data_IF_801331994414
#
_entry.id   IF_801331994414
#
_cell.length_a   1.000
_cell.length_b   1.000
_cell.length_c   1.000
_cell.angle_alpha   90.00
_cell.angle_beta   90.00
_cell.angle_gamma   90.00
#
_symmetry.space_group_name_H-M   'P 1'
#
loop_
_entity.id
_entity.type
_entity.pdbx_description
1 polymer ?
#
# COMPACT_ATOMS: atom_id res chain seq x y z
N UNK A 1 21.84 14.54 5.08
CA UNK A 1 20.33 13.32 6.25
C UNK A 1 19.24 13.33 4.89
N UNK A 2 18.72 12.20 4.58
CA UNK A 2 17.39 12.16 4.77
C UNK A 2 16.37 12.71 5.99
N UNK A 3 15.63 12.95 5.89
CA UNK A 3 14.58 13.67 7.71
C UNK A 3 13.48 12.79 7.03
N UNK A 4 13.00 12.69 8.09
CA UNK A 4 11.72 12.07 8.63
C UNK A 4 10.42 13.33 8.20
N UNK A 5 9.73 12.31 7.35
CA UNK A 5 8.47 13.77 7.05
C UNK A 5 7.06 13.68 7.41
N UNK A 6 6.31 14.64 7.36
CA UNK A 6 5.08 15.00 7.42
C UNK A 6 4.29 15.56 6.71
N UNK A 7 2.94 15.98 7.10
CA UNK A 7 2.25 17.49 6.17
C UNK A 7 2.28 18.08 6.60
N UNK A 8 2.68 19.63 5.81
CA UNK A 8 2.56 20.58 6.23
C UNK A 8 1.52 21.26 6.33
N UNK A 9 -0.05 20.60 6.40
CA UNK A 9 -1.42 20.97 6.89
C UNK A 9 -1.99 19.99 6.85
N UNK A 10 -3.20 20.06 7.61
CA UNK A 10 -4.42 19.30 7.52
C UNK A 10 -4.91 19.47 6.32
N UNK A 11 -5.67 17.92 6.09
CA UNK A 11 -6.28 17.88 4.97
C UNK A 11 -7.20 16.85 5.19
N UNK A 12 -8.56 17.23 4.29
CA UNK A 12 -9.38 16.24 4.21
C UNK A 12 -10.35 15.97 3.09
N UNK A 13 -10.96 14.49 2.87
CA UNK A 13 -11.44 14.20 1.95
C UNK A 13 -12.87 13.11 2.31
N UNK A 14 -13.45 12.98 1.45
CA UNK A 14 -14.76 12.14 1.41
C UNK A 14 -15.02 10.84 0.49
N UNK A 15 -15.09 10.40 0.37
CA UNK A 15 -15.24 9.08 -0.55
C UNK A 15 -16.42 7.76 0.00
N UNK A 16 -16.09 6.87 -0.10
CA UNK A 16 -17.19 5.82 -0.12
C UNK A 16 -16.51 4.28 0.37
N UNK A 17 -16.41 3.80 0.71
CA UNK A 17 -15.91 2.21 1.37
C UNK A 17 -16.17 1.13 0.17
N UNK A 18 -15.20 0.37 -0.31
CA UNK A 18 -15.42 -0.67 -1.61
C UNK A 18 -16.04 -1.62 -0.59
N UNK A 19 -16.47 -2.29 0.25
CA UNK A 19 -16.57 -3.17 0.58
C UNK A 19 -18.04 -2.94 1.64
N UNK A 20 -17.99 -2.06 2.29
CA UNK A 20 -19.00 -1.54 3.02
C UNK A 20 -20.18 -1.08 2.31
N UNK A 21 -19.70 0.04 1.48
CA UNK A 21 -20.50 0.94 0.48
C UNK A 21 -20.77 2.16 1.47
N UNK A 22 -20.74 2.34 2.44
CA UNK A 22 -20.88 3.15 3.23
C UNK A 22 -19.73 4.41 3.02
N UNK A 23 -20.81 5.84 3.14
CA UNK A 23 -19.85 6.73 2.92
C UNK A 23 -18.80 7.32 4.08
N UNK A 24 -17.21 7.75 3.92
CA UNK A 24 -16.16 7.78 5.13
C UNK A 24 -15.85 9.33 4.87
N UNK A 25 -15.66 9.78 6.09
CA UNK A 25 -14.88 11.30 6.10
C UNK A 25 -13.20 10.50 6.29
N UNK A 26 -12.47 11.21 5.81
CA UNK A 26 -10.84 10.84 5.58
C UNK A 26 -10.58 11.79 6.28
N UNK A 27 -9.54 12.09 7.19
CA UNK A 27 -8.44 13.27 7.64
C UNK A 27 -7.15 12.86 7.72
N UNK A 28 -6.40 13.47 7.40
CA UNK A 28 -4.91 13.37 7.39
C UNK A 28 -4.26 14.56 7.85
N UNK A 29 -3.60 14.49 9.29
CA UNK A 29 -3.34 15.98 10.23
C UNK A 29 -1.47 15.44 10.14
N UNK A 30 -0.84 16.41 10.49
CA UNK A 30 0.66 16.01 10.73
C UNK A 30 0.73 15.24 11.69
N UNK A 31 1.51 14.86 12.60
CA UNK A 31 2.23 13.73 13.37
C UNK A 31 3.66 14.65 13.85
N UNK A 32 4.25 14.31 14.98
CA UNK A 32 5.75 14.74 15.23
C UNK A 32 6.28 13.27 14.96
N UNK A 33 7.69 13.73 15.10
CA UNK A 33 8.73 12.98 14.84
C UNK A 33 8.54 11.65 15.58
N UNK A 34 8.95 10.34 14.82
CA UNK A 34 8.86 9.06 15.40
C UNK A 34 7.47 8.96 15.77
N UNK A 35 5.96 9.06 15.27
CA UNK A 35 5.19 8.59 15.85
C UNK A 35 4.39 7.70 14.73
N UNK A 36 5.21 7.51 13.88
CA UNK A 36 4.66 6.64 12.68
C UNK A 36 3.83 6.71 11.85
N UNK A 37 2.98 6.05 11.10
CA UNK A 37 1.59 6.61 10.57
C UNK A 37 0.68 5.51 11.76
N UNK A 38 -0.86 6.47 12.16
CA UNK A 38 -1.86 5.96 13.09
C UNK A 38 -2.77 6.39 12.47
N UNK A 39 -3.48 5.31 12.50
CA UNK A 39 -5.00 5.25 12.13
C UNK A 39 -5.95 5.89 13.85
N UNK A 40 -6.81 6.38 13.45
CA UNK A 40 -7.48 6.83 14.70
C UNK A 40 -9.18 6.86 14.13
N UNK A 41 -9.87 6.23 14.85
CA UNK A 41 -11.59 5.99 14.32
C UNK A 41 -12.06 6.91 15.55
N UNK A 42 -12.74 7.99 14.45
CA UNK A 42 -13.15 8.74 14.83
C UNK A 42 -14.47 8.97 15.02
N UNK A 43 -15.34 7.77 14.53
CA UNK A 43 -17.00 7.98 14.44
C UNK A 43 -17.24 7.05 16.12
N UNK A 44 -16.17 6.27 16.44
CA UNK A 44 -16.22 6.07 18.36
C UNK A 44 -16.53 6.99 19.15
N UNK A 45 -17.08 6.74 20.44
CA UNK A 45 -17.49 7.62 21.57
C UNK A 45 -16.23 7.82 21.98
N UNK A 46 -15.48 7.22 21.93
CA UNK A 46 -13.70 7.12 22.09
C UNK A 46 -13.11 6.62 21.07
N UNK A 47 -12.32 8.26 20.71
CA UNK A 47 -11.51 7.37 19.45
C UNK A 47 -10.41 6.21 19.68
N UNK A 48 -9.92 5.59 18.77
CA UNK A 48 -9.55 4.90 19.22
C UNK A 48 -8.01 4.76 18.03
N UNK A 49 -7.06 4.91 18.73
CA UNK A 49 -5.48 4.74 17.88
C UNK A 49 -5.15 3.12 17.53
N UNK A 50 -4.69 2.87 16.30
CA UNK A 50 -4.21 1.82 15.80
C UNK A 50 -3.24 2.25 15.18
N UNK A 51 -1.86 1.90 15.50
CA UNK A 51 -0.43 2.04 14.72
C UNK A 51 -0.63 1.08 13.60
N UNK A 52 0.23 1.49 12.53
CA UNK A 52 -0.22 0.63 11.33
C UNK A 52 1.56 0.04 11.24
N UNK A 53 1.00 -1.42 11.90
CA UNK A 53 2.26 -2.29 12.38
C UNK A 53 1.73 -3.39 11.37
N UNK A 54 2.89 -4.38 10.73
CA UNK A 54 2.66 -5.62 10.90
C UNK A 54 1.62 -6.49 11.87
N UNK A 55 2.06 -6.43 13.35
CA UNK A 55 1.70 -6.65 14.08
C UNK A 55 -0.10 -6.90 14.48
N UNK A 56 -0.51 -5.31 13.94
CA UNK A 56 -1.55 -5.08 14.37
C UNK A 56 -2.64 -5.19 13.00
N UNK A 57 -2.14 -6.19 11.80
CA UNK A 57 -2.97 -6.54 10.86
C UNK A 57 -3.46 -7.56 11.22
N UNK A 58 -5.14 -7.85 11.12
CA UNK A 58 -6.13 -8.75 11.25
C UNK A 58 -6.18 -9.70 10.32
N UNK A 59 -7.52 -9.25 9.32
CA UNK A 59 -8.47 -9.89 8.91
C UNK A 59 -7.30 -9.40 7.07
N UNK A 60 -7.32 -10.39 6.52
CA UNK A 60 -6.70 -9.94 4.85
C UNK A 60 -7.56 -10.23 3.96
N UNK A 61 -8.37 -11.02 4.20
CA UNK A 61 -9.56 -11.31 2.68
C UNK A 61 -9.69 -9.43 2.16
N UNK A 62 -9.06 -9.98 0.66
CA UNK A 62 -9.72 -8.77 0.03
C UNK A 62 -9.43 -7.67 0.11
N UNK A 63 -8.64 -7.54 1.57
CA UNK A 63 -7.99 -6.02 1.69
C UNK A 63 -7.31 -6.27 3.10
N UNK A 64 -6.01 -5.31 3.62
CA UNK A 64 -5.20 -5.58 4.55
C UNK A 64 -6.82 -4.30 5.40
N UNK A 65 -6.55 -5.18 6.87
CA UNK A 65 -7.61 -4.68 7.85
C UNK A 65 -6.44 -4.78 8.64
N UNK A 66 -6.21 -3.39 9.42
CA UNK A 66 -5.47 -2.94 10.91
C UNK A 66 -6.70 -2.80 12.03
N UNK A 67 -5.84 -4.07 12.86
CA UNK A 67 -6.71 -3.75 14.50
C UNK A 67 -6.01 -3.76 15.58
N UNK A 68 -6.92 -3.07 16.55
CA UNK A 68 -6.67 -2.98 18.45
C UNK A 68 -7.97 -3.25 18.83
N UNK A 69 -7.62 -4.34 19.84
CA UNK A 69 -9.03 -4.49 20.34
C UNK A 69 -10.02 -5.52 19.26
N UNK A 70 -10.99 -4.17 19.72
CA UNK A 70 -12.50 -4.70 19.48
C UNK A 70 -12.39 -3.82 18.18
N UNK A 71 -11.45 -3.14 17.46
CA UNK A 71 -11.77 -1.91 16.84
C UNK A 71 -11.04 -2.34 15.59
N UNK A 72 -11.09 -1.75 14.19
CA UNK A 72 -10.79 -2.27 13.05
C UNK A 72 -10.97 -1.28 12.27
N UNK A 73 -9.80 -0.99 10.92
CA UNK A 73 -9.47 -0.02 9.91
C UNK A 73 -9.50 -0.97 8.50
N UNK A 74 -10.05 -1.30 7.51
CA UNK A 74 -10.33 -1.82 6.49
C UNK A 74 -9.51 -1.22 5.88
N UNK A 75 -9.11 -1.68 4.27
CA UNK A 75 -8.42 -1.49 3.03
C UNK A 75 -7.67 -0.62 3.27
N UNK A 76 -6.79 -0.50 3.97
CA UNK A 76 -5.34 0.42 4.32
C UNK A 76 -4.23 0.38 3.30
N UNK A 77 -4.46 -0.38 2.48
CA UNK A 77 -3.02 -0.81 1.46
C UNK A 77 -2.52 0.77 0.71
N UNK A 78 -3.89 0.89 0.08
CA UNK A 78 -3.68 2.45 -0.90
C UNK A 78 -3.15 3.51 -0.60
N UNK A 79 -3.76 3.93 0.42
CA UNK A 79 -3.38 4.85 1.40
C UNK A 79 -1.84 4.37 1.86
N UNK A 80 -1.78 3.57 2.37
CA UNK A 80 -0.31 2.90 2.76
C UNK A 80 0.91 3.10 1.92
N UNK A 81 0.50 2.73 0.57
CA UNK A 81 0.92 2.78 -0.56
C UNK A 81 1.21 4.08 -0.95
N UNK A 82 0.33 5.00 -1.61
CA UNK A 82 0.30 6.63 -1.33
C UNK A 82 1.60 7.13 -0.44
N UNK A 83 1.32 6.79 1.12
CA UNK A 83 2.15 6.85 1.89
C UNK A 83 3.58 7.00 1.68
N UNK A 84 3.94 5.59 1.49
CA UNK A 84 5.51 5.15 1.22
C UNK A 84 5.33 5.81 -0.06
N UNK A 85 4.90 5.85 -1.50
CA UNK A 85 5.32 6.62 -2.27
C UNK A 85 5.49 8.09 -2.20
N UNK A 86 5.09 8.85 -1.41
CA UNK A 86 5.65 10.29 -1.41
C UNK A 86 6.61 10.02 0.03
N UNK A 87 7.03 9.32 0.72
CA UNK A 87 7.85 8.91 1.70
C UNK A 87 7.19 9.83 3.11
N UNK A 88 6.39 9.75 3.45
CA UNK A 88 5.79 10.13 4.45
C UNK A 88 6.12 9.47 5.86
N UNK A 89 6.67 9.46 7.22
CA UNK A 89 7.00 8.99 7.94
C UNK A 89 5.95 9.11 9.10
N UNK A 90 4.98 9.97 9.26
CA UNK A 90 5.17 10.08 10.80
C UNK A 90 3.59 11.23 10.34
N UNK A 91 2.48 10.38 10.47
CA UNK A 91 0.84 10.99 10.10
C UNK A 91 -0.15 10.22 11.08
N UNK A 92 -1.17 11.45 11.27
CA UNK A 92 -2.77 11.00 11.91
C UNK A 92 -3.94 10.81 10.28
N UNK A 93 -3.95 9.59 10.47
CA UNK A 93 -5.36 9.55 9.46
C UNK A 93 -6.62 8.98 10.67
N UNK A 94 -7.14 10.12 10.50
CA UNK A 94 -8.83 10.09 11.07
C UNK A 94 -9.23 9.63 9.99
N UNK A 95 -10.51 8.34 10.91
CA UNK A 95 -11.37 7.60 9.84
C UNK A 95 -12.56 7.76 10.42
N UNK A 96 -13.50 8.36 9.67
CA UNK A 96 -15.20 8.58 10.24
C UNK A 96 -15.75 7.09 9.55
N UNK A 97 -15.09 5.98 10.17
CA UNK A 97 -15.47 4.64 9.50
C UNK A 97 -14.67 3.75 9.93
N UNK A 98 -15.31 2.54 9.19
CA UNK A 98 -14.35 1.41 9.71
C UNK A 98 -13.71 0.80 8.29
N UNK A 99 -13.54 1.85 7.28
CA UNK A 99 -12.70 1.66 6.19
C UNK A 99 -12.14 3.16 5.32
N UNK A 100 -10.95 2.42 4.84
CA UNK A 100 -10.98 3.58 3.93
C UNK A 100 -11.14 3.64 2.50
N UNK A 101 -11.92 5.39 2.45
CA UNK A 101 -12.50 5.38 0.85
C UNK A 101 -11.74 4.75 -0.02
N UNK A 102 -12.54 4.04 -0.84
CA UNK A 102 -11.77 3.58 -2.11
C UNK A 102 -11.12 4.51 -2.92
N UNK A 103 -11.47 5.39 -3.17
CA UNK A 103 -11.60 6.68 -4.35
C UNK A 103 -11.81 5.81 -5.54
N UNK A 104 -11.05 6.38 -6.67
CA UNK A 104 -11.25 5.65 -7.79
C UNK A 104 -10.23 4.41 -7.80
N UNK A 105 -9.86 3.77 -6.66
CA UNK A 105 -9.58 2.57 -7.09
C UNK A 105 -8.34 2.35 -6.87
N UNK A 106 -7.00 3.36 -6.75
CA UNK A 106 -6.11 3.34 -7.29
C UNK A 106 -5.26 4.13 -5.73
N UNK A 107 -4.10 4.64 -5.78
CA UNK A 107 -3.17 5.44 -5.02
C UNK A 107 -3.12 6.90 -4.96
N UNK A 108 -3.44 7.41 -6.67
CA UNK A 108 -3.40 8.41 -6.98
C UNK A 108 -3.98 9.47 -6.63
N UNK A 109 -5.34 9.67 -6.35
CA UNK A 109 -6.11 10.45 -5.03
C UNK A 109 -5.70 11.01 -3.70
N UNK A 110 -5.08 9.82 -3.33
CA UNK A 110 -3.95 10.02 -1.96
C UNK A 110 -3.10 10.89 -2.22
N UNK A 111 -2.14 10.25 -3.07
CA UNK A 111 -0.91 10.99 -3.46
C UNK A 111 -1.54 12.60 -3.87
N UNK A 112 -2.01 12.78 -4.77
CA UNK A 112 -2.92 14.22 -5.27
C UNK A 112 -3.13 14.78 -3.84
N UNK A 113 -3.99 14.16 -3.10
CA UNK A 113 -4.08 14.62 -1.51
C UNK A 113 -3.30 15.33 -0.52
N UNK A 114 -2.25 14.00 -0.53
CA UNK A 114 -0.98 14.62 0.25
C UNK A 114 0.13 15.64 -0.11
N UNK A 115 0.40 15.69 -1.57
CA UNK A 115 1.07 16.67 -2.14
C UNK A 115 0.13 18.17 -1.97
N UNK A 116 -1.30 18.42 -1.95
CA UNK A 116 -1.86 19.38 -2.00
C UNK A 116 -1.69 19.89 -0.45
N UNK A 117 -1.45 18.96 0.78
CA UNK A 117 -1.49 19.40 1.62
C UNK A 117 -0.04 20.39 1.91
N UNK A 118 0.99 19.71 1.04
CA UNK A 118 2.55 20.18 1.28
C UNK A 118 3.22 18.78 2.51
N UNK A 119 4.40 18.80 1.76
CA UNK A 119 4.90 17.83 2.52
C UNK A 119 6.54 18.79 3.54
N UNK A 120 6.63 18.38 5.25
CA UNK A 120 7.86 19.00 5.16
C UNK A 120 8.32 17.88 6.19
N UNK A 121 9.91 18.93 5.52
CA UNK A 121 11.26 17.68 7.07
C UNK A 121 10.73 18.01 8.28
N UNK A 122 11.25 17.02 8.93
CA UNK A 122 11.16 16.92 10.59
C UNK A 122 12.76 16.94 10.93
N UNK A 123 12.83 17.05 11.81
CA UNK A 123 14.60 17.43 12.93
C UNK A 123 14.75 15.88 13.56
N UNK A 124 13.86 14.74 12.92
CA UNK A 124 14.75 13.22 13.16
C UNK A 124 15.08 12.93 11.79
N UNK A 125 16.05 11.84 12.07
CA UNK A 125 16.58 10.89 10.79
C UNK A 125 15.72 10.02 9.84
N UNK A 126 15.41 10.05 8.77
CA UNK A 126 14.74 8.69 8.32
C UNK A 126 15.16 7.19 8.45
N UNK A 127 14.73 6.51 9.36
CA UNK A 127 14.80 5.05 9.73
C UNK A 127 14.54 3.80 8.49
N UNK A 128 15.35 3.53 8.29
CA UNK A 128 14.59 2.13 6.90
C UNK A 128 15.14 0.71 7.28
N UNK A 129 14.21 -0.19 7.48
CA UNK A 129 14.74 -1.51 7.46
C UNK A 129 15.22 -2.08 6.31
N UNK A 130 16.67 -2.40 6.31
CA UNK A 130 17.09 -2.91 5.59
C UNK A 130 17.56 -4.76 5.77
N UNK A 131 17.17 -4.97 4.95
CA UNK A 131 17.56 -7.03 4.82
C UNK A 131 18.68 -7.17 4.63
N UNK A 132 18.73 -8.36 5.10
CA UNK A 132 20.24 -8.48 5.71
C UNK A 132 20.58 -10.16 4.88
N UNK A 133 19.26 -10.94 5.02
CA UNK A 133 19.21 -12.19 4.49
C UNK A 133 18.05 -12.87 3.88
N UNK A 134 18.06 -13.90 2.90
CA UNK A 134 16.52 -14.45 2.12
C UNK A 134 15.76 -14.66 3.40
N UNK A 135 15.03 -14.09 3.50
CA UNK A 135 13.07 -14.41 4.11
C UNK A 135 12.13 -15.23 2.78
N UNK A 136 11.54 -16.40 3.37
CA UNK A 136 10.84 -16.41 2.02
C UNK A 136 9.19 -17.40 3.02
N UNK A 137 8.01 -16.82 2.41
CA UNK A 137 7.25 -18.06 2.61
C UNK A 137 6.19 -17.97 1.94
N UNK A 138 5.41 -19.13 1.96
CA UNK A 138 4.98 -19.78 0.56
C UNK A 138 3.34 -20.43 1.53
N UNK A 139 2.18 -20.37 0.26
CA UNK A 139 0.85 -20.77 0.85
C UNK A 139 0.67 -21.99 -0.58
N UNK A 140 0.75 -22.70 -0.67
CA UNK A 140 0.32 -23.71 -1.99
C UNK A 140 1.57 -23.90 -2.70
N UNK A 141 1.09 -23.23 -3.94
CA UNK A 141 1.74 -22.71 -5.39
C UNK A 141 2.28 -21.49 -5.17
N UNK A 142 1.69 -20.11 -4.27
CA UNK A 142 2.11 -18.97 -3.80
C UNK A 142 3.21 -18.56 -2.66
N UNK A 143 3.91 -17.45 -3.42
CA UNK A 143 4.91 -17.50 -2.35
C UNK A 143 5.49 -15.70 -2.53
N UNK A 144 5.84 -15.36 -1.40
CA UNK A 144 6.51 -14.06 -1.60
C UNK A 144 8.21 -14.09 -0.67
N UNK A 145 8.63 -13.40 -1.02
CA UNK A 145 10.16 -13.68 -0.53
C UNK A 145 11.01 -12.48 -0.72
N UNK A 146 11.66 -12.09 0.62
CA UNK A 146 12.34 -10.67 0.75
C UNK A 146 14.02 -11.08 0.26
N UNK A 147 14.63 -10.14 -0.31
CA UNK A 147 16.18 -10.56 -0.62
C UNK A 147 17.22 -9.23 -0.39
N UNK A 148 18.47 -9.36 0.02
CA UNK A 148 19.34 -7.98 0.15
C UNK A 148 19.26 -7.60 -1.32
N UNK A 149 19.22 -6.10 -1.28
CA UNK A 149 19.57 -5.64 -2.42
C UNK A 149 19.37 -3.59 -1.95
N UNK A 150 20.45 -3.29 -2.52
CA UNK A 150 21.18 -1.72 -2.14
C UNK A 150 19.93 -0.98 -3.02
N UNK A 151 18.73 -0.53 -2.71
CA UNK A 151 17.97 -0.28 -3.30
C UNK A 151 16.21 -0.42 -2.70
N UNK A 152 15.35 -0.35 -3.21
CA UNK A 152 14.03 -0.90 -3.35
C UNK A 152 13.73 -1.53 -4.43
N UNK A 153 13.19 -2.77 -4.87
CA UNK A 153 12.91 -3.47 -6.13
C UNK A 153 11.63 -4.09 -5.78
N UNK A 154 11.04 -4.30 -6.63
CA UNK A 154 9.69 -5.11 -6.59
C UNK A 154 9.66 -6.01 -7.79
N UNK A 155 9.41 -7.45 -7.69
CA UNK A 155 9.06 -8.46 -8.95
C UNK A 155 7.90 -9.12 -8.71
N UNK A 156 6.65 -8.53 -9.30
CA UNK A 156 5.49 -9.33 -9.10
C UNK A 156 5.05 -10.02 -10.04
N UNK A 157 4.54 -11.52 -9.74
CA UNK A 157 3.66 -12.03 -11.10
C UNK A 157 2.56 -12.56 -10.46
N UNK A 158 1.37 -12.21 -11.32
CA UNK A 158 0.29 -12.69 -11.70
C UNK A 158 -0.15 -13.51 -12.44
N UNK A 159 -1.34 -14.59 -11.49
CA UNK A 159 -1.55 -15.79 -12.36
C UNK A 159 -3.18 -15.54 -12.18
N UNK A 160 -4.14 -15.25 -13.10
CA UNK A 160 -5.65 -15.21 -13.07
C UNK A 160 -5.84 -16.38 -14.47
N UNK A 161 -6.58 -16.94 -14.05
CA UNK A 161 -7.13 -18.13 -15.18
C UNK A 161 -8.46 -17.09 -16.02
N UNK A 162 -7.71 -16.56 -16.43
CA UNK A 162 -8.82 -15.39 -17.32
C UNK A 162 -7.82 -14.78 -18.51
N UNK A 163 -9.08 -14.52 -20.45
CA UNK A 163 -8.26 -14.45 -21.60
C UNK A 163 -7.41 -13.46 -21.45
N UNK A 164 -8.16 -12.24 -20.71
CA UNK A 164 -7.62 -10.78 -20.77
C UNK A 164 -5.73 -10.54 -20.39
N UNK A 165 -5.55 -11.68 -19.08
CA UNK A 165 -4.31 -11.58 -19.02
C UNK A 165 -3.24 -12.41 -19.56
N UNK A 166 -2.76 -11.62 -20.64
CA UNK A 166 -1.84 -12.61 -21.46
C UNK A 166 -0.23 -12.63 -20.46
N UNK A 167 0.04 -13.73 -21.29
CA UNK A 167 1.50 -13.82 -20.79
C UNK A 167 2.28 -12.62 -20.63
N UNK A 168 2.60 -11.31 -21.89
CA UNK A 168 3.64 -10.17 -21.49
C UNK A 168 3.08 -9.36 -20.21
N UNK A 169 1.56 -9.71 -19.52
CA UNK A 169 1.03 -8.56 -18.44
C UNK A 169 0.81 -9.31 -17.39
N UNK A 170 1.41 -10.45 -17.07
CA UNK A 170 1.43 -11.00 -15.62
C UNK A 170 2.54 -10.57 -15.11
N UNK A 171 3.98 -10.17 -15.50
CA UNK A 171 5.04 -9.76 -14.65
C UNK A 171 4.86 -8.77 -14.75
N UNK A 172 5.80 -7.80 -13.33
CA UNK A 172 5.92 -6.35 -13.07
C UNK A 172 6.78 -6.66 -12.69
N UNK A 173 7.98 -5.86 -12.91
CA UNK A 173 9.81 -5.19 -11.88
C UNK A 173 9.36 -3.83 -12.00
N UNK A 174 9.46 -3.38 -10.87
CA UNK A 174 9.44 -1.81 -10.61
C UNK A 174 10.91 -1.56 -9.90
N UNK A 175 11.65 -1.40 -10.54
CA UNK A 175 13.37 -0.79 -9.34
C UNK A 175 12.92 1.19 -9.22
N UNK A 176 13.01 1.15 -7.98
CA UNK A 176 12.77 2.41 -7.86
C UNK A 176 14.63 3.61 -7.69
N UNK A 177 15.46 2.85 -8.14
CA UNK A 177 16.31 3.91 -8.57
C UNK A 177 15.85 3.93 -10.34
N UNK A 178 15.06 3.96 -10.66
CA UNK A 178 15.20 4.45 -11.95
C UNK A 178 13.54 4.66 -12.63
N UNK A 179 12.49 4.05 -11.63
CA UNK A 179 11.03 4.02 -12.10
C UNK A 179 10.40 5.27 -10.42
N UNK A 180 9.32 5.76 -11.65
CA UNK A 180 8.97 7.03 -10.18
C UNK A 180 7.75 6.22 -9.77
N UNK A 181 7.28 6.19 -8.79
CA UNK A 181 6.34 5.54 -7.97
C UNK A 181 5.00 6.52 -8.67
N UNK A 182 4.94 7.57 -8.91
CA UNK A 182 3.78 8.25 -9.45
C UNK A 182 3.48 7.94 -10.58
N UNK A 183 4.53 7.82 -11.76
CA UNK A 183 4.41 7.75 -13.01
C UNK A 183 4.06 6.20 -13.32
N UNK A 184 4.65 5.22 -12.47
CA UNK A 184 4.29 3.79 -12.71
C UNK A 184 3.51 2.85 -12.12
N UNK A 185 2.87 3.46 -10.93
CA UNK A 185 2.14 2.38 -9.84
C UNK A 185 1.20 3.35 -9.52
N UNK A 186 0.98 4.48 -9.35
CA UNK A 186 0.04 5.21 -8.08
C UNK A 186 -1.47 5.31 -8.95
N UNK A 187 -1.38 4.87 -10.09
CA UNK A 187 -2.69 5.42 -10.76
C UNK A 187 -3.21 4.14 -11.12
N UNK A 188 -2.41 2.70 -10.90
CA UNK A 188 -3.17 1.51 -11.29
C UNK A 188 -4.21 1.26 -10.45
N UNK A 189 -5.19 1.17 -11.03
CA UNK A 189 -6.35 0.05 -9.86
C UNK A 189 -6.72 -1.18 -9.84
N UNK A 190 -7.54 -1.17 -8.57
CA UNK A 190 -8.19 -2.12 -8.12
C UNK A 190 -9.20 -3.05 -9.35
N UNK A 191 -9.31 -4.15 -9.62
CA UNK A 191 -9.86 -5.00 -9.83
C UNK A 191 -10.74 -6.18 -9.13
N UNK A 192 -11.67 -6.48 -10.24
CA UNK A 192 -12.65 -7.69 -9.82
C UNK A 192 -13.46 -8.73 -10.83
N UNK A 193 -13.87 -9.15 -10.70
CA UNK A 193 -14.39 -10.40 -11.64
C UNK A 193 -16.11 -10.38 -11.34
N UNK A 194 -17.00 -10.31 -12.42
CA UNK A 194 -18.25 -10.25 -12.50
C UNK A 194 -19.03 -11.56 -11.78
N UNK A 195 -18.16 -12.60 -12.10
CA UNK A 195 -18.68 -13.80 -11.48
C UNK A 195 -18.40 -13.70 -9.76
N UNK A 196 -17.61 -13.25 -9.46
CA UNK A 196 -17.60 -13.28 -7.72
C UNK A 196 -17.93 -12.16 -7.18
N UNK A 197 -19.30 -11.03 -7.66
CA UNK A 197 -19.67 -10.03 -7.47
C UNK A 197 -21.01 -10.39 -6.52
N UNK A 198 -21.86 -11.54 -6.86
CA UNK A 198 -22.42 -11.87 -6.29
C UNK A 198 -22.60 -12.48 -4.77
N UNK A 199 -21.44 -13.45 -5.18
CA UNK A 199 -20.75 -14.08 -3.42
C UNK A 199 -20.31 -13.13 -3.03
N UNK A 200 -19.53 -11.76 -3.38
CA UNK A 200 -19.30 -10.92 -2.43
C UNK A 200 -20.73 -10.08 -1.85
N UNK A 201 -21.31 -9.89 -2.32
CA UNK A 201 -22.47 -9.00 -1.98
C UNK A 201 -23.29 -9.49 -1.16
N UNK A 202 -23.32 -11.04 -1.23
CA UNK A 202 -23.93 -12.25 -0.17
C UNK A 202 -23.26 -11.97 0.71
N UNK A 203 -22.41 -11.96 1.27
CA UNK A 203 -20.99 -12.06 2.17
C UNK A 203 -20.46 -10.09 2.59
N UNK A 204 -21.48 -9.40 2.25
CA UNK A 204 -21.77 -8.12 2.16
C UNK A 204 -20.34 -7.16 2.35
N UNK A 205 -19.83 -7.98 1.20
CA UNK A 205 -18.44 -7.49 0.62
C UNK A 205 -18.85 -6.53 -0.47
N UNK A 206 -18.04 -5.58 -1.32
CA UNK A 206 -18.15 -5.20 -2.40
C UNK A 206 -19.12 -4.44 -2.79
N UNK A 207 -20.14 -3.69 -2.09
CA UNK A 207 -21.00 -2.83 -1.58
C UNK A 207 -20.92 -1.67 -2.34
N UNK A 208 -19.80 -1.32 -2.40
CA UNK A 208 -19.15 0.50 -3.06
C UNK A 208 -18.69 0.41 -4.42
N UNK A 209 -18.72 -1.12 -4.74
CA UNK A 209 -17.80 -1.00 -5.94
C UNK A 209 -18.48 -0.82 -7.18
N UNK A 210 -18.20 -0.53 -8.45
CA UNK A 210 -18.35 0.45 -9.46
C UNK A 210 -17.44 0.58 -10.71
N UNK A 211 -17.39 0.58 -11.63
CA UNK A 211 -16.72 0.69 -12.85
C UNK A 211 -15.75 2.75 -12.72
N UNK A 212 -16.61 2.73 -11.71
CA UNK A 212 -15.74 4.21 -11.64
C UNK A 212 -14.63 3.83 -10.35
N UNK A 213 -14.23 2.65 -9.69
CA UNK A 213 -13.71 2.45 -8.80
C UNK A 213 -12.98 1.51 -8.99
N UNK A 214 -13.30 0.85 -10.04
CA UNK A 214 -12.35 -0.95 -10.07
C UNK A 214 -12.60 -0.71 -11.77
N UNK A 215 -11.92 -1.98 -11.94
CA UNK A 215 -11.79 -2.42 -13.09
C UNK A 215 -12.37 -3.64 -13.00
N UNK A 216 -13.45 -4.37 -13.41
CA UNK A 216 -14.24 -5.08 -14.01
C UNK A 216 -14.27 -6.24 -14.99
N UNK A 217 -13.86 -7.42 -14.82
CA UNK A 217 -14.03 -8.12 -15.94
C UNK A 217 -15.29 -9.37 -15.86
N UNK A 218 -15.71 -9.28 -17.33
CA UNK A 218 -16.59 -10.44 -17.11
C UNK A 218 -15.89 -11.84 -17.82
N UNK A 219 -16.60 -12.51 -18.31
CA UNK A 219 -16.08 -13.89 -18.34
C UNK A 219 -14.82 -14.03 -19.92
N UNK A 220 -14.86 -12.65 -20.69
CA UNK A 220 -13.99 -12.90 -21.51
C UNK A 220 -13.14 -11.32 -21.59
N UNK A 221 -14.02 -10.11 -21.29
CA UNK A 221 -13.25 -8.67 -21.35
C UNK A 221 -13.16 -7.71 -20.44
N UNK A 222 -12.98 -6.71 -20.68
CA UNK A 222 -12.66 -5.98 -19.52
C UNK A 222 -14.18 -4.83 -19.68
N UNK A 223 -15.15 -4.20 -19.09
CA UNK A 223 -16.15 -3.99 -19.03
C UNK A 223 -15.82 -2.43 -19.16
N UNK A 224 -14.90 -1.66 -18.24
CA UNK A 224 -14.52 -0.31 -18.41
C UNK A 224 -14.45 0.29 -19.75
N UNK A 225 -15.08 1.30 -20.46
CA UNK A 225 -15.23 1.87 -21.53
C UNK A 225 -14.09 2.06 -22.01
N UNK A 226 -12.96 2.94 -20.92
CA UNK A 226 -12.05 4.11 -20.85
C UNK A 226 -10.91 2.38 -20.94
N UNK A 227 -11.06 1.56 -20.79
CA UNK A 227 -10.10 0.86 -21.02
C UNK A 227 -8.87 0.71 -19.74
N UNK A 228 -7.79 0.53 -19.86
CA UNK A 228 -7.31 0.55 -19.17
C UNK A 228 -6.04 1.31 -18.55
N UNK A 229 -5.29 1.75 -17.89
CA UNK A 229 -3.89 3.27 -17.38
C UNK A 229 -2.37 2.94 -18.10
N UNK A 230 -2.83 1.24 -17.83
CA UNK A 230 -1.30 0.95 -18.14
C UNK A 230 -1.44 -0.75 -18.54
N UNK A 231 -1.13 -0.85 -19.45
CA UNK A 231 -0.89 -2.42 -20.33
C UNK A 231 -0.82 -3.72 -19.30
N UNK A 232 -0.10 -3.09 -18.34
CA UNK A 232 0.06 -4.43 -17.40
C UNK A 232 -0.85 -3.62 -15.97
N UNK A 233 -1.44 -3.08 -16.11
CA UNK A 233 -2.10 -2.62 -14.58
C UNK A 233 -2.80 -3.33 -13.91
N UNK A 234 -3.18 -4.51 -14.04
CA UNK A 234 -3.68 -5.40 -13.05
C UNK A 234 -2.49 -5.99 -12.13
N UNK A 235 -1.31 -6.23 -12.54
CA UNK A 235 0.12 -6.16 -11.59
C UNK A 235 0.54 -5.17 -11.58
N UNK A 236 0.58 -3.90 -11.82
CA UNK A 236 0.84 -2.98 -11.11
C UNK A 236 0.27 -2.70 -9.86
N UNK A 237 -1.09 -2.89 -10.06
CA UNK A 237 -1.85 -2.50 -8.54
C UNK A 237 -1.53 -4.05 -7.53
N UNK A 238 -1.41 -4.78 -8.16
CA UNK A 238 -0.92 -5.68 -7.07
C UNK A 238 0.59 -5.54 -6.84
N UNK A 239 1.39 -4.87 -7.50
CA UNK A 239 2.88 -3.86 -6.80
C UNK A 239 2.52 -3.00 -6.30
N UNK A 240 1.08 -2.49 -6.26
CA UNK A 240 0.87 -0.77 -5.40
C UNK A 240 0.28 -1.80 -3.88
N UNK A 241 -0.50 -2.60 -4.01
CA UNK A 241 -0.99 -3.37 -2.70
C UNK A 241 0.18 -3.93 -2.02
N UNK A 242 1.04 -4.56 -2.97
CA UNK A 242 2.62 -4.77 -2.03
C UNK A 242 3.13 -3.97 -0.91
N UNK A 243 3.22 -2.60 -1.76
CA UNK A 243 4.06 -1.47 -1.24
C UNK A 243 2.97 -1.09 -0.05
N UNK A 244 2.01 -0.94 -0.13
CA UNK A 244 1.36 -0.20 0.92
C UNK A 244 1.15 -0.99 2.14
N UNK A 245 0.97 -2.85 1.89
CA UNK A 245 1.39 -3.76 2.74
C UNK A 245 2.75 -3.76 3.83
N UNK A 246 3.15 -3.81 2.79
CA UNK A 246 5.02 -3.93 3.23
C UNK A 246 5.63 -2.93 3.95
N UNK A 247 4.05 -1.26 3.85
CA UNK A 247 5.02 -0.09 4.47
C UNK A 247 4.58 -0.63 5.70
N UNK A 248 3.76 -1.41 6.49
CA UNK A 248 3.49 -1.87 7.82
C UNK A 248 4.76 -2.25 8.25
N UNK A 249 5.89 -2.54 7.85
CA UNK A 249 7.09 -2.81 8.91
C UNK A 249 7.26 -1.35 9.40
N UNK A 250 6.64 -0.31 9.19
CA UNK A 250 6.88 0.85 9.89
C UNK A 250 8.06 1.57 9.57
N UNK A 251 8.76 1.02 8.61
CA UNK A 251 9.95 1.97 7.63
C UNK A 251 9.44 1.71 6.57
N UNK A 252 10.64 2.29 5.51
CA UNK A 252 10.66 2.13 3.95
C UNK A 252 11.80 1.17 3.97
N UNK A 253 11.62 -0.29 2.95
CA UNK A 253 12.41 -1.22 3.18
C UNK A 253 13.63 -0.79 2.18
N UNK A 254 14.97 -1.31 2.47
CA UNK A 254 16.05 -1.28 1.61
C UNK A 254 16.13 -2.85 1.34
N UNK A 255 15.83 -3.33 0.34
CA UNK A 255 15.81 -4.84 -0.28
C UNK A 255 14.99 -5.13 -1.68
N UNK A 256 15.10 -6.42 -2.36
CA UNK A 256 13.97 -6.95 -3.22
C UNK A 256 12.99 -7.64 -2.52
N UNK A 257 12.08 -7.30 -3.05
CA UNK A 257 10.45 -8.00 -2.87
C UNK A 257 10.44 -8.98 -4.16
N UNK A 258 10.16 -9.83 -4.11
CA UNK A 258 9.97 -10.65 -5.49
C UNK A 258 8.66 -12.04 -4.75
N UNK A 259 7.90 -11.50 -5.83
CA UNK A 259 6.15 -12.49 -5.58
C UNK A 259 5.41 -13.31 -6.69
N UNK A 260 5.34 -14.33 -6.22
CA UNK A 260 4.53 -14.91 -7.72
C UNK A 260 3.06 -15.38 -6.57
N UNK A 261 1.91 -14.85 -7.14
CA UNK A 261 0.34 -15.09 -7.01
C UNK A 261 -0.03 -14.62 -5.48
N UNK A 262 0.87 -13.77 -4.69
CA UNK A 262 0.54 -13.01 -3.76
C UNK A 262 -0.18 -12.36 -3.12
N UNK A 263 -0.60 -11.85 -2.04
CA UNK A 263 -1.72 -10.84 -1.85
C UNK A 263 -1.53 -10.95 -0.48
N UNK A 264 -2.39 -9.97 0.26
CA UNK A 264 -2.44 -9.37 1.83
C UNK A 264 -1.90 -10.29 2.61
N UNK A 265 -2.69 -11.47 2.88
CA UNK A 265 -2.23 -12.08 3.73
C UNK A 265 -0.59 -12.87 3.71
N UNK A 266 0.14 -13.25 2.46
CA UNK A 266 1.34 -13.57 2.03
C UNK A 266 2.12 -12.17 2.13
N UNK A 267 1.79 -11.14 1.87
CA UNK A 267 2.60 -10.14 1.94
C UNK A 267 2.94 -9.79 3.44
N UNK A 268 1.73 -9.86 4.77
CA UNK A 268 1.74 -10.00 6.13
C UNK A 268 2.82 -10.48 6.95
N UNK A 269 2.33 -12.15 6.57
CA UNK A 269 3.28 -13.11 6.86
C UNK A 269 4.91 -13.32 6.62
N UNK A 270 5.29 -12.65 5.50
CA UNK A 270 6.55 -12.00 5.22
C UNK A 270 7.10 -11.49 6.00
N UNK A 271 6.05 -10.03 5.86
CA UNK A 271 6.81 -8.76 6.75
C UNK A 271 6.79 -9.34 8.56
N UNK A 272 5.76 -10.37 9.09
CA UNK A 272 6.23 -11.10 10.08
C UNK A 272 7.42 -11.67 10.55
N UNK A 273 7.58 -12.77 9.32
CA UNK A 273 8.66 -13.87 9.40
C UNK A 273 9.79 -12.96 9.10
N UNK A 274 10.33 -11.67 8.33
CA UNK A 274 11.31 -10.82 8.29
C UNK A 274 11.58 -9.67 10.22
N UNK A 275 10.60 -9.72 10.59
CA UNK A 275 10.57 -8.99 11.92
C UNK A 275 10.68 -9.66 12.98
N UNK A 276 10.25 -11.49 12.55
CA UNK A 276 10.90 -12.18 14.00
C UNK A 276 12.06 -13.14 13.75
N UNK A 277 13.33 -12.87 12.65
CA UNK A 277 14.55 -13.03 12.39
C UNK A 277 15.30 -11.80 12.40
N UNK A 278 15.72 -11.68 14.06
CA UNK A 278 16.34 -10.37 13.71
C UNK A 278 17.71 -10.54 13.01
N UNK A 279 18.04 -11.60 12.67
CA UNK A 279 19.15 -11.54 12.14
C UNK A 279 19.37 -11.52 10.41
N UNK A 280 17.89 -11.41 9.93
CA UNK A 280 17.64 -11.02 9.12
C UNK A 280 17.45 -9.42 8.15
N UNK A 281 17.14 -8.92 9.16
CA UNK A 281 17.21 -7.32 8.48
C UNK A 281 18.25 -6.62 10.02
N UNK A 282 18.25 -5.37 9.72
CA UNK A 282 18.46 -3.90 10.90
C UNK A 282 17.35 -3.19 10.38
N UNK A 283 17.68 -2.22 11.35
CA UNK A 283 17.09 -0.91 11.13
C UNK A 283 18.40 0.18 11.03
N UNK A 284 18.42 1.07 9.92
CA UNK A 284 19.23 2.15 9.26
C UNK A 284 19.13 3.35 9.39
N UNK A 285 19.76 4.30 9.46
CA UNK A 285 19.94 5.42 9.08
C UNK A 285 20.94 6.16 8.67
N UNK A 286 20.92 6.97 7.44
CA UNK A 286 22.22 7.60 6.95
C UNK A 286 22.87 8.78 7.70
N UNK A 287 24.56 8.96 7.57
CA UNK A 287 24.77 10.48 7.95
C UNK A 287 25.07 11.09 7.07
N UNK A 288 25.17 10.63 5.72
CA UNK A 288 25.21 11.46 4.31
C UNK A 288 24.16 11.53 3.57
N UNK A 289 23.84 12.21 2.56
CA UNK A 289 23.29 11.43 1.50
C UNK A 289 23.13 10.90 0.30
N UNK A 290 24.81 10.99 0.45
CA UNK A 290 25.85 9.92 -1.11
C UNK A 290 25.09 8.71 -0.43
N UNK A 291 25.59 8.03 1.18
CA UNK A 291 25.36 6.52 1.54
C UNK A 291 23.82 6.02 1.26
N UNK A 292 22.86 6.76 0.87
CA UNK A 292 21.52 6.73 1.19
C UNK A 292 21.39 5.69 -0.79
N UNK A 293 20.53 4.36 -0.78
CA UNK A 293 20.89 4.11 -2.05
C UNK A 293 19.86 5.06 -2.39
N UNK A 294 20.06 5.53 -4.42
CA UNK A 294 19.78 5.92 -5.10
C UNK A 294 17.71 5.83 -5.55
N UNK A 295 17.34 4.62 -5.03
CA UNK A 295 15.97 4.33 -4.56
C UNK A 295 15.20 5.50 -3.98
N UNK A 296 15.78 6.42 -3.09
CA UNK A 296 15.53 7.22 -2.14
C UNK A 296 16.15 8.00 -2.40
N UNK A 297 16.99 8.62 -2.75
CA UNK A 297 17.15 9.86 -3.11
C UNK A 297 16.14 10.83 -3.92
N UNK A 298 15.85 10.51 -5.12
CA UNK A 298 14.97 11.27 -6.34
C UNK A 298 13.01 10.62 -6.12
N UNK A 299 12.90 9.95 -5.07
CA UNK A 299 11.89 9.24 -5.26
C UNK A 299 10.70 10.33 -4.60
N UNK A 300 11.18 11.52 -3.81
CA UNK A 300 10.03 12.16 -3.10
C UNK A 300 10.52 13.85 -4.03
N UNK A 301 11.10 14.10 -4.97
CA UNK A 301 11.00 15.45 -6.04
C UNK A 301 10.33 15.21 -6.78
N UNK A 302 9.45 13.99 -7.41
CA UNK A 302 8.91 13.56 -8.65
C UNK A 302 7.22 14.61 -8.51
N UNK A 303 6.88 15.61 -9.26
CA UNK A 303 5.52 15.79 -9.20
C UNK A 303 4.55 15.00 -10.05
N UNK A 304 3.50 14.84 -9.28
CA UNK A 304 2.66 13.72 -10.06
C UNK A 304 2.16 13.56 -11.42
#
# INVERSE_FOLDING_TARGET
MLKQRTLKAATKTTGVGLHTGARVELGLRPAPVDTGIVFNRTDLPQPVAIPAQAANVGDTRLSSTLRQGGTSVSTVEHLMSALAGVGIDNLYVDVAGPEIPIMDGSAGPFVFLLQSAGIVEQQANKRYVRVLAPVEVNDGDKWARFEPFDGFKLDFTIDFPHPVFGSENRQVVVDFATNSYAKEVARARTFGFMQDVEAMRAAGLGLGGSLQNAIVLDETRILNSEGLRYDNEFAKHKVLDAIGDLYLLGHPLIGKYTAFKSGHALNNALSRALLARQYAWELVSFDAPADVPSAFQDWQLQPA
#
